data_IF_961224098500
#
_entry.id   IF_961224098500
#
_cell.length_a   1.000
_cell.length_b   1.000
_cell.length_c   1.000
_cell.angle_alpha   90.00
_cell.angle_beta   90.00
_cell.angle_gamma   90.00
#
_symmetry.space_group_name_H-M   'P 1'
#
loop_
_entity.id
_entity.type
_entity.pdbx_description
1 polymer ?
#
# COMPACT_ATOMS: atom_id res chain seq x y z
N UNK A 1 41.86 16.27 -6.02
CA UNK A 1 41.06 15.60 -7.17
C UNK A 1 41.02 14.11 -7.26
N UNK A 2 40.42 13.75 -7.32
CA UNK A 2 40.00 12.34 -6.96
C UNK A 2 38.95 11.84 -6.23
N UNK A 3 37.20 11.80 -6.56
CA UNK A 3 36.60 11.19 -6.05
C UNK A 3 36.77 10.03 -5.32
N UNK A 4 36.06 9.18 -4.86
CA UNK A 4 35.42 8.15 -4.62
C UNK A 4 34.94 6.95 -5.38
N UNK A 5 34.83 5.79 -4.28
CA UNK A 5 34.44 4.56 -4.43
C UNK A 5 33.80 4.30 -3.23
N UNK A 6 32.32 4.64 -3.17
CA UNK A 6 31.52 3.65 -1.42
C UNK A 6 30.30 2.86 -2.13
N UNK A 7 30.59 1.78 -1.53
CA UNK A 7 30.00 0.61 -2.10
C UNK A 7 28.51 0.97 -1.64
N UNK A 8 27.61 0.74 -2.53
CA UNK A 8 26.26 -0.03 -2.23
C UNK A 8 25.84 -1.37 -2.75
N UNK A 9 25.54 -2.29 -1.62
CA UNK A 9 24.84 -3.53 -1.97
C UNK A 9 25.36 -3.97 -0.56
N UNK A 10 25.01 -3.92 0.65
CA UNK A 10 24.95 -4.88 2.03
C UNK A 10 25.95 -5.32 2.59
N UNK A 11 26.49 -4.53 3.43
CA UNK A 11 27.21 -5.62 4.77
C UNK A 11 26.82 -5.69 6.23
N UNK A 12 26.51 -6.46 6.89
CA UNK A 12 27.39 -7.74 6.75
C UNK A 12 26.75 -9.14 7.84
N UNK A 13 27.61 -10.13 7.43
CA UNK A 13 27.09 -11.86 8.17
C UNK A 13 28.21 -11.43 9.46
N UNK A 14 27.65 -12.81 10.32
CA UNK A 14 28.75 -13.70 11.06
C UNK A 14 28.04 -14.84 10.72
N UNK A 15 28.99 -15.99 10.71
CA UNK A 15 29.03 -17.21 10.19
C UNK A 15 29.64 -17.65 11.37
N UNK A 16 28.54 -18.50 12.12
CA UNK A 16 29.29 -20.00 13.14
C UNK A 16 28.26 -20.56 13.62
N UNK A 17 27.64 -21.86 13.13
CA UNK A 17 26.90 -22.44 13.54
C UNK A 17 26.04 -23.73 12.29
N UNK A 18 27.07 -24.65 11.84
CA UNK A 18 26.29 -25.38 11.85
C UNK A 18 25.16 -26.39 12.01
N UNK A 19 23.94 -25.81 11.65
CA UNK A 19 23.28 -27.60 11.77
C UNK A 19 22.07 -27.65 10.53
N UNK A 20 22.10 -29.01 10.35
CA UNK A 20 21.23 -29.19 9.02
C UNK A 20 19.81 -29.40 9.15
N UNK A 21 19.23 -29.90 7.93
CA UNK A 21 18.06 -30.15 7.74
C UNK A 21 16.79 -28.65 7.52
N UNK A 22 16.49 -28.59 6.58
CA UNK A 22 14.73 -28.51 6.12
C UNK A 22 14.76 -28.10 4.63
N UNK A 23 15.37 -29.10 3.51
CA UNK A 23 15.00 -28.93 2.64
C UNK A 23 13.55 -29.50 1.93
N UNK A 24 13.10 -29.29 2.05
CA UNK A 24 11.52 -29.95 1.17
C UNK A 24 10.58 -28.89 1.69
N UNK A 25 10.04 -28.19 0.39
CA UNK A 25 9.03 -27.40 0.22
C UNK A 25 8.78 -26.92 -1.11
N UNK A 26 9.11 -27.21 -2.32
CA UNK A 26 8.94 -26.58 -3.52
C UNK A 26 8.04 -27.25 -4.17
N UNK A 27 7.47 -28.11 -4.01
CA UNK A 27 6.34 -29.06 -5.30
C UNK A 27 5.29 -29.53 -4.73
N UNK A 28 4.21 -28.52 -4.43
CA UNK A 28 2.81 -28.46 -4.18
C UNK A 28 2.13 -27.62 -4.45
N UNK A 29 2.30 -26.90 -5.43
CA UNK A 29 1.46 -25.88 -5.85
C UNK A 29 1.24 -25.96 -7.43
N UNK A 30 0.80 -26.76 -7.75
CA UNK A 30 0.20 -27.33 -9.23
C UNK A 30 -0.84 -27.95 -9.45
N UNK A 31 -2.20 -27.63 -9.06
CA UNK A 31 -3.73 -28.09 -9.21
C UNK A 31 -4.46 -27.48 -8.37
N UNK A 32 -5.07 -26.30 -8.55
CA UNK A 32 -6.12 -25.48 -7.82
C UNK A 32 -6.23 -24.22 -8.83
N UNK A 33 -7.59 -25.08 -9.59
CA UNK A 33 -7.72 -24.14 -10.88
C UNK A 33 -9.38 -23.99 -9.81
N UNK A 34 -9.88 -22.44 -9.58
CA UNK A 34 -11.13 -21.60 -9.30
C UNK A 34 -10.62 -20.46 -8.49
N UNK A 35 -10.75 -19.49 -9.98
CA UNK A 35 -10.79 -17.85 -9.77
C UNK A 35 -9.77 -17.49 -8.92
N UNK A 36 -9.00 -16.20 -9.83
CA UNK A 36 -8.55 -15.30 -9.13
C UNK A 36 -9.80 -14.14 -8.70
N UNK A 37 -9.75 -13.54 -7.95
CA UNK A 37 -10.36 -11.85 -7.78
C UNK A 37 -9.67 -10.82 -8.66
N UNK A 38 -10.04 -10.75 -10.06
CA UNK A 38 -9.31 -10.23 -10.53
C UNK A 38 -9.94 -8.63 -10.35
N UNK A 39 -9.04 -7.64 -9.80
CA UNK A 39 -9.44 -6.28 -9.76
C UNK A 39 -9.11 -6.01 -11.03
N UNK A 40 -10.18 -5.72 -12.00
CA UNK A 40 -9.75 -4.68 -13.09
C UNK A 40 -10.00 -3.48 -12.55
N UNK A 41 -9.40 -2.82 -12.96
CA UNK A 41 -9.42 -1.38 -12.86
C UNK A 41 -9.81 -0.81 -14.19
N UNK A 42 -10.76 -0.82 -14.55
CA UNK A 42 -12.21 -0.41 -15.56
C UNK A 42 -11.70 1.35 -14.65
N UNK A 43 -11.13 2.10 -16.18
CA UNK A 43 -10.79 3.64 -16.26
C UNK A 43 -12.37 4.82 -16.09
N UNK A 44 -13.27 4.18 -15.74
CA UNK A 44 -14.23 4.92 -15.73
C UNK A 44 -15.57 4.93 -14.35
N UNK A 45 -15.04 5.07 -13.20
CA UNK A 45 -16.75 5.43 -12.62
C UNK A 45 -16.65 6.89 -11.66
N UNK A 46 -17.35 7.35 -11.80
CA UNK A 46 -17.56 8.74 -11.39
C UNK A 46 -17.39 8.74 -10.02
N UNK A 47 -16.91 9.15 -9.34
CA UNK A 47 -16.58 10.05 -7.48
C UNK A 47 -17.58 10.25 -7.03
N UNK A 48 -18.35 9.67 -6.19
CA UNK A 48 -19.32 10.19 -5.71
C UNK A 48 -19.11 11.14 -4.60
N UNK A 49 -19.49 12.31 -4.88
CA UNK A 49 -19.28 13.41 -4.09
C UNK A 49 -19.92 13.29 -2.74
N UNK A 50 -19.15 12.93 -1.68
CA UNK A 50 -20.38 12.77 -0.47
C UNK A 50 -19.15 13.22 1.02
N UNK A 51 -18.87 14.34 0.90
CA UNK A 51 -17.47 14.53 1.78
C UNK A 51 -16.60 15.02 1.75
N UNK A 52 -16.16 15.99 1.17
CA UNK A 52 -14.63 16.29 1.56
C UNK A 52 -14.00 16.45 3.31
N UNK A 53 -14.01 14.79 3.75
CA UNK A 53 -12.87 15.42 5.24
C UNK A 53 -11.66 15.75 4.73
N UNK A 54 -11.17 16.49 4.49
CA UNK A 54 -10.16 16.80 4.38
C UNK A 54 -8.83 16.19 4.85
N UNK A 55 -8.57 15.09 3.89
CA UNK A 55 -7.36 13.97 4.57
C UNK A 55 -6.06 14.97 5.08
N UNK A 56 -5.77 16.14 4.49
CA UNK A 56 -4.75 16.95 5.65
C UNK A 56 -4.94 17.32 7.03
N UNK A 57 -6.03 17.33 7.28
CA UNK A 57 -6.61 17.50 9.12
C UNK A 57 -6.50 16.26 10.03
N UNK A 58 -6.10 14.83 9.03
CA UNK A 58 -5.43 13.67 8.86
C UNK A 58 -4.60 13.19 8.50
N UNK A 59 -3.41 13.06 9.10
CA UNK A 59 -2.11 12.51 8.46
C UNK A 59 -0.93 12.77 8.63
N UNK A 60 0.25 12.34 9.00
CA UNK A 60 1.19 12.14 9.86
C UNK A 60 2.06 12.90 8.47
N UNK A 61 3.06 13.90 9.03
CA UNK A 61 4.11 14.67 7.57
C UNK A 61 2.90 15.86 7.39
N UNK A 62 1.37 15.97 7.38
CA UNK A 62 0.40 17.31 7.59
C UNK A 62 1.17 18.40 8.49
N UNK A 63 0.87 19.63 7.63
CA UNK A 63 0.81 20.85 8.38
C UNK A 63 0.34 21.01 9.48
N UNK A 64 -0.78 20.47 9.39
CA UNK A 64 -1.43 20.50 11.01
C UNK A 64 -0.82 19.37 12.38
N UNK A 65 -0.18 18.55 11.38
CA UNK A 65 0.38 17.29 12.35
C UNK A 65 1.77 18.18 12.75
N UNK A 66 2.74 18.76 11.91
CA UNK A 66 3.56 19.28 12.28
C UNK A 66 3.03 20.42 13.35
N UNK A 67 2.25 21.65 12.93
CA UNK A 67 1.96 22.05 13.83
C UNK A 67 1.54 21.84 15.71
N UNK A 68 0.83 20.71 15.52
CA UNK A 68 0.55 19.88 16.91
C UNK A 68 1.71 19.67 17.43
N UNK A 69 3.03 18.96 16.67
CA UNK A 69 3.88 18.29 17.45
C UNK A 69 4.66 19.84 17.83
N UNK A 70 4.86 20.72 17.43
CA UNK A 70 5.82 21.95 17.26
C UNK A 70 4.76 22.43 18.79
N UNK A 71 3.32 22.19 19.03
CA UNK A 71 2.94 23.02 20.07
C UNK A 71 2.83 21.93 21.36
N UNK A 72 2.83 20.76 20.93
CA UNK A 72 3.56 19.74 22.01
C UNK A 72 5.01 20.39 22.62
N UNK A 73 5.94 20.12 21.56
CA UNK A 73 6.96 21.05 21.78
C UNK A 73 7.23 21.97 23.00
N UNK A 74 6.25 22.84 22.22
CA UNK A 74 6.24 24.37 22.84
C UNK A 74 6.34 24.24 24.71
N UNK A 75 4.79 23.17 24.29
CA UNK A 75 4.18 23.07 25.97
C UNK A 75 5.75 22.13 26.69
N UNK A 76 6.05 21.24 26.37
CA UNK A 76 7.27 21.08 26.92
C UNK A 76 8.44 21.58 27.11
N UNK A 77 8.70 22.50 26.25
CA UNK A 77 9.71 23.97 26.59
C UNK A 77 9.05 24.73 27.90
N UNK A 78 7.90 25.12 28.04
CA UNK A 78 7.48 25.67 28.73
C UNK A 78 6.88 25.27 29.78
N UNK A 79 7.05 24.32 30.18
CA UNK A 79 7.11 23.18 31.59
C UNK A 79 8.96 23.00 31.61
N UNK A 80 9.49 22.85 31.19
CA UNK A 80 11.34 22.74 31.51
C UNK A 80 11.56 23.66 32.23
N UNK A 81 11.08 25.17 31.65
CA UNK A 81 11.39 26.60 32.20
C UNK A 81 10.86 26.77 33.44
N UNK A 82 9.57 26.43 33.60
CA UNK A 82 8.63 26.29 35.10
C UNK A 82 9.41 25.96 36.26
N UNK A 83 9.95 25.02 35.71
CA UNK A 83 10.56 24.06 37.06
C UNK A 83 12.27 24.35 37.33
N UNK A 84 12.94 25.06 35.75
CA UNK A 84 13.81 25.89 36.44
C UNK A 84 14.27 27.44 37.08
N UNK A 85 12.88 27.73 37.36
CA UNK A 85 12.37 28.80 38.36
C UNK A 85 12.32 28.84 39.79
N UNK A 86 12.19 27.17 40.24
CA UNK A 86 11.47 26.86 41.31
C UNK A 86 13.00 26.16 42.25
N UNK A 87 13.66 26.88 42.80
CA UNK A 87 14.60 25.37 43.19
C UNK A 87 13.82 25.15 44.28
N UNK A 88 14.27 23.64 44.47
CA UNK A 88 13.74 23.08 45.85
C UNK A 88 14.04 21.09 45.32
N UNK A 89 15.24 20.83 45.68
CA UNK A 89 15.58 19.54 45.74
C UNK A 89 14.48 18.55 46.46
N UNK A 90 14.09 17.03 45.43
CA UNK A 90 13.58 16.35 45.77
C UNK A 90 13.55 15.17 44.68
N UNK A 91 14.00 13.92 45.12
CA UNK A 91 13.86 12.81 44.14
C UNK A 91 12.77 12.32 43.83
N UNK A 92 11.88 12.86 42.56
CA UNK A 92 11.23 11.75 42.41
C UNK A 92 11.10 12.55 40.91
N UNK A 93 11.48 12.18 39.74
CA UNK A 93 11.35 12.53 38.21
C UNK A 93 10.37 11.78 37.73
N UNK A 94 9.04 11.83 38.55
CA UNK A 94 7.87 11.08 37.72
C UNK A 94 6.84 11.80 37.79
N UNK A 95 6.71 13.01 37.58
CA UNK A 95 5.67 14.15 37.60
C UNK A 95 5.51 14.46 35.94
N UNK A 96 6.89 14.23 35.12
CA UNK A 96 7.14 15.41 34.21
C UNK A 96 6.17 14.12 32.95
N UNK A 97 6.62 13.08 33.46
CA UNK A 97 6.48 11.81 32.04
C UNK A 97 5.01 11.68 32.51
N UNK A 98 3.94 11.66 33.39
CA UNK A 98 2.50 10.89 33.75
C UNK A 98 1.46 11.47 32.55
N UNK A 99 1.57 13.26 32.01
CA UNK A 99 0.52 13.51 30.74
C UNK A 99 0.81 13.32 29.57
N UNK A 100 2.33 12.71 29.05
CA UNK A 100 2.35 12.54 27.85
C UNK A 100 2.54 10.63 27.84
N UNK A 101 2.80 10.39 29.06
CA UNK A 101 2.42 8.80 29.16
C UNK A 101 0.79 8.65 29.11
N UNK A 102 0.02 9.40 29.34
CA UNK A 102 -1.53 9.49 29.35
C UNK A 102 -1.86 9.56 27.97
N UNK A 103 -1.78 9.81 27.16
CA UNK A 103 -2.06 10.38 26.18
C UNK A 103 -1.43 9.02 24.84
N UNK A 104 -0.01 8.48 24.90
CA UNK A 104 0.68 7.67 25.00
C UNK A 104 0.11 6.25 25.29
N UNK A 105 -0.80 6.15 26.08
CA UNK A 105 -1.36 5.10 26.59
C UNK A 105 -2.80 5.09 26.17
N UNK A 106 -3.57 5.77 25.38
CA UNK A 106 -4.80 5.38 24.80
C UNK A 106 -4.70 4.62 23.44
N UNK A 107 -5.92 4.32 23.16
CA UNK A 107 -6.03 3.33 22.02
C UNK A 107 -5.65 3.98 21.10
N UNK A 108 -4.97 2.76 20.29
CA UNK A 108 -3.91 3.43 18.49
C UNK A 108 -5.30 3.27 17.55
N UNK A 109 -6.66 2.65 17.81
CA UNK A 109 -7.58 2.51 16.73
C UNK A 109 -9.18 2.55 17.69
N UNK A 110 -9.94 3.06 17.24
CA UNK A 110 -11.50 2.63 18.06
C UNK A 110 -12.03 2.44 17.03
N UNK A 111 -13.38 1.54 17.46
CA UNK A 111 -14.39 1.18 16.43
C UNK A 111 -15.55 2.01 16.78
N UNK A 112 -16.02 2.75 15.34
CA UNK A 112 -16.82 3.91 15.61
C UNK A 112 -18.32 2.96 15.76
N UNK A 113 -19.56 3.31 16.24
CA UNK A 113 -20.32 2.71 16.69
C UNK A 113 -21.15 3.66 15.20
N UNK A 114 -21.42 2.88 14.17
CA UNK A 114 -22.44 3.25 12.99
C UNK A 114 -23.78 3.97 14.05
N UNK A 115 -24.21 5.04 13.94
CA UNK A 115 -25.62 5.63 14.09
C UNK A 115 -27.13 4.54 13.79
N UNK A 116 -27.73 4.57 14.93
CA UNK A 116 -28.86 3.65 14.26
C UNK A 116 -29.47 3.35 13.59
N UNK A 117 -29.86 4.97 13.33
CA UNK A 117 -30.63 5.86 12.41
C UNK A 117 -29.74 5.01 10.79
N UNK A 118 -29.14 5.05 10.33
CA UNK A 118 -28.69 4.51 9.29
C UNK A 118 -28.66 3.19 8.77
N UNK A 119 -28.27 2.50 10.27
CA UNK A 119 -28.19 0.97 10.32
C UNK A 119 -29.39 0.00 9.81
N UNK A 120 -30.17 0.42 10.91
CA UNK A 120 -31.66 -0.64 11.51
C UNK A 120 -32.71 0.06 9.97
N UNK A 121 -33.09 0.91 9.64
CA UNK A 121 -33.74 1.03 8.26
C UNK A 121 -33.53 -0.32 6.96
N UNK A 122 -31.79 -0.52 7.10
CA UNK A 122 -30.92 -1.22 6.19
C UNK A 122 -31.54 -2.56 6.48
N UNK A 123 -31.64 -2.85 7.96
CA UNK A 123 -31.79 -4.23 8.42
C UNK A 123 -33.30 -4.42 8.64
N UNK A 124 -33.85 -4.02 8.55
CA UNK A 124 -35.75 -3.75 8.63
C UNK A 124 -36.37 -4.43 6.85
N UNK A 125 -35.31 -3.78 5.80
CA UNK A 125 -35.65 -3.98 4.50
C UNK A 125 -35.23 -5.69 4.32
N UNK A 126 -34.04 -5.92 5.03
CA UNK A 126 -33.27 -7.08 4.59
C UNK A 126 -34.43 -8.44 5.56
N UNK A 127 -35.00 -8.16 6.86
CA UNK A 127 -35.94 -8.65 6.96
C UNK A 127 -37.06 -8.88 6.20
N UNK A 128 -37.85 -7.63 5.87
CA UNK A 128 -38.88 -8.04 4.92
C UNK A 128 -38.58 -8.20 3.50
N UNK A 129 -37.28 -8.46 3.04
CA UNK A 129 -37.19 -9.26 1.80
C UNK A 129 -37.08 -10.47 1.83
N UNK A 130 -36.65 -10.92 3.56
CA UNK A 130 -36.30 -12.27 3.70
C UNK A 130 -37.99 -13.26 3.73
N UNK A 131 -38.80 -12.10 4.35
CA UNK A 131 -40.38 -12.59 4.69
C UNK A 131 -40.96 -12.79 3.30
N UNK A 132 -40.58 -11.93 2.29
CA UNK A 132 -41.21 -11.77 0.58
C UNK A 132 -40.67 -12.94 -0.13
N UNK A 133 -39.78 -13.25 0.38
CA UNK A 133 -38.75 -14.74 -0.71
C UNK A 133 -39.13 -15.58 0.56
N UNK A 134 -39.62 -16.21 1.51
CA UNK A 134 -40.22 -17.20 2.21
C UNK A 134 -41.63 -17.29 1.28
N UNK A 135 -42.45 -16.29 1.25
CA UNK A 135 -43.67 -16.76 0.91
C UNK A 135 -43.75 -16.61 -0.87
N UNK A 136 -42.46 -15.58 -1.60
CA UNK A 136 -42.62 -16.73 -2.78
C UNK A 136 -42.04 -18.21 -2.93
N UNK A 137 -41.01 -18.88 -2.15
CA UNK A 137 -41.09 -20.11 -2.24
C UNK A 137 -41.92 -21.12 -1.70
N UNK A 138 -42.47 -20.61 -1.10
CA UNK A 138 -43.84 -21.33 -0.23
C UNK A 138 -44.84 -21.45 -1.37
N UNK A 139 -45.05 -20.00 -2.22
CA UNK A 139 -46.29 -20.58 -3.39
C UNK A 139 -45.53 -21.18 -4.27
N UNK A 140 -44.31 -21.10 -4.98
CA UNK A 140 -43.73 -21.85 -5.92
C UNK A 140 -43.83 -23.25 -5.38
N UNK A 141 -43.74 -23.71 -4.31
CA UNK A 141 -43.70 -25.42 -4.22
C UNK A 141 -45.14 -25.52 -4.02
N UNK A 142 -46.48 -24.63 -3.36
CA UNK A 142 -47.07 -25.25 -3.40
C UNK A 142 -48.16 -25.23 -4.88
N UNK A 143 -47.77 -24.56 -6.16
CA UNK A 143 -48.24 -24.39 -7.53
C UNK A 143 -47.25 -25.13 -8.38
N UNK A 144 -47.24 -26.49 -8.23
CA UNK A 144 -46.13 -27.25 -9.48
C UNK A 144 -46.84 -27.11 -10.49
N UNK A 145 -46.24 -26.63 -12.11
CA UNK A 145 -46.49 -27.31 -13.30
C UNK A 145 -46.64 -28.55 -13.75
N UNK A 146 -47.90 -28.89 -13.94
CA UNK A 146 -48.00 -30.14 -13.92
C UNK A 146 -47.56 -30.76 -15.65
N UNK A 147 -47.43 -29.57 -16.52
CA UNK A 147 -47.47 -30.13 -18.06
C UNK A 147 -45.63 -30.35 -18.25
N UNK A 148 -44.94 -29.68 -17.63
CA UNK A 148 -43.44 -29.58 -17.61
C UNK A 148 -42.88 -29.76 -16.49
N UNK A 149 -42.84 -31.01 -15.92
CA UNK A 149 -42.51 -30.99 -14.39
C UNK A 149 -41.02 -30.92 -13.93
N UNK A 150 -40.01 -31.48 -15.08
CA UNK A 150 -38.51 -31.52 -15.30
C UNK A 150 -37.83 -29.95 -15.44
N UNK A 151 -38.27 -29.11 -16.20
CA UNK A 151 -38.73 -27.64 -16.25
C UNK A 151 -38.68 -26.89 -14.40
N UNK A 152 -39.97 -26.92 -14.30
CA UNK A 152 -40.08 -26.56 -12.98
C UNK A 152 -39.26 -27.00 -11.53
N UNK A 153 -38.39 -28.11 -11.84
CA UNK A 153 -37.79 -28.75 -10.65
C UNK A 153 -36.70 -28.29 -10.79
N UNK A 154 -35.73 -27.71 -12.03
CA UNK A 154 -35.20 -27.02 -12.70
C UNK A 154 -34.66 -25.60 -11.86
N UNK A 155 -35.97 -24.85 -12.33
CA UNK A 155 -36.28 -23.49 -12.22
C UNK A 155 -36.19 -23.29 -10.40
N UNK A 156 -36.62 -24.39 -9.48
CA UNK A 156 -37.23 -24.24 -7.82
C UNK A 156 -35.89 -24.46 -7.75
N UNK A 157 -35.08 -25.18 -8.05
CA UNK A 157 -33.22 -25.40 -7.56
C UNK A 157 -32.60 -24.47 -7.73
N UNK A 158 -32.66 -23.86 -9.26
CA UNK A 158 -31.94 -22.88 -9.19
C UNK A 158 -32.26 -21.62 -8.53
N UNK A 159 -33.87 -21.37 -8.18
CA UNK A 159 -34.56 -20.12 -8.08
C UNK A 159 -33.37 -20.61 -5.58
N UNK A 160 -33.66 -21.54 -5.46
CA UNK A 160 -33.01 -21.67 -3.96
C UNK A 160 -31.53 -21.41 -4.16
N UNK A 161 -31.11 -22.03 -4.94
CA UNK A 161 -29.16 -21.90 -5.16
C UNK A 161 -29.02 -20.56 -5.05
N UNK A 162 -29.86 -19.30 -5.90
CA UNK A 162 -29.73 -17.89 -5.98
C UNK A 162 -30.21 -17.20 -4.63
N UNK A 163 -31.27 -18.09 -3.86
CA UNK A 163 -31.74 -17.37 -2.24
C UNK A 163 -30.99 -17.46 -1.70
N UNK A 164 -29.87 -19.29 -1.32
CA UNK A 164 -29.15 -19.23 -0.43
C UNK A 164 -27.97 -18.52 -0.42
N UNK A 165 -27.50 -17.94 -2.04
CA UNK A 165 -26.51 -17.20 -2.01
C UNK A 165 -26.50 -16.16 -1.93
N UNK A 166 -27.77 -15.05 -1.94
CA UNK A 166 -28.29 -13.84 -1.49
C UNK A 166 -28.34 -13.96 -0.13
N UNK A 167 -28.79 -14.82 0.30
CA UNK A 167 -29.14 -15.23 2.13
C UNK A 167 -27.58 -15.00 2.84
N UNK A 168 -26.45 -15.69 2.27
CA UNK A 168 -25.48 -15.80 3.13
C UNK A 168 -24.35 -14.36 2.56
N UNK A 169 -25.12 -13.47 1.32
CA UNK A 169 -24.25 -12.45 0.86
C UNK A 169 -24.80 -11.30 2.09
N UNK A 170 -25.99 -11.47 2.98
CA UNK A 170 -26.76 -11.05 3.61
C UNK A 170 -26.08 -10.74 5.02
N UNK A 171 -25.55 -11.88 5.09
CA UNK A 171 -24.68 -12.43 6.68
C UNK A 171 -23.74 -11.39 7.21
N UNK A 172 -22.70 -11.04 6.39
CA UNK A 172 -21.50 -10.10 6.74
C UNK A 172 -21.97 -8.86 6.42
N UNK A 173 -23.04 -8.38 6.35
CA UNK A 173 -23.42 -7.16 6.12
C UNK A 173 -24.23 -6.73 7.21
N UNK A 174 -24.65 -7.75 8.40
CA UNK A 174 -25.76 -7.07 8.88
C UNK A 174 -24.54 -6.63 10.11
N UNK A 175 -23.47 -6.83 10.43
CA UNK A 175 -22.07 -5.84 11.45
C UNK A 175 -21.24 -5.26 10.95
N UNK A 176 -21.57 -3.96 9.85
CA UNK A 176 -19.81 -3.21 9.26
C UNK A 176 -20.06 -2.53 10.65
N UNK A 177 -18.20 -2.08 10.48
CA UNK A 177 -17.75 -2.38 11.35
C UNK A 177 -16.53 -1.23 11.14
N UNK A 178 -17.16 0.34 11.52
CA UNK A 178 -16.35 1.70 11.04
C UNK A 178 -15.27 1.36 12.09
N UNK A 179 -13.79 1.90 11.74
CA UNK A 179 -12.45 2.14 12.47
C UNK A 179 -11.86 2.84 12.19
N UNK A 180 -11.29 3.97 13.18
CA UNK A 180 -10.67 5.15 13.16
C UNK A 180 -9.25 4.64 13.69
N UNK A 181 -7.94 5.36 12.88
CA UNK A 181 -7.09 5.04 13.43
C UNK A 181 -5.98 6.25 13.67
N UNK A 182 -5.27 6.39 14.77
CA UNK A 182 -4.70 7.50 15.52
C UNK A 182 -3.21 7.97 15.04
N UNK A 183 -2.94 8.08 14.23
CA UNK A 183 -1.33 8.03 13.94
C UNK A 183 -0.34 8.85 14.78
N UNK A 184 -1.01 10.05 15.40
CA UNK A 184 -0.54 10.90 16.23
C UNK A 184 0.01 9.91 17.99
N UNK A 185 -0.80 9.38 17.92
CA UNK A 185 -0.51 8.68 19.64
C UNK A 185 0.63 7.30 19.16
N UNK A 186 0.65 7.19 17.72
CA UNK A 186 1.59 5.94 17.59
C UNK A 186 2.73 6.35 17.43
N UNK A 187 3.15 7.56 17.01
CA UNK A 187 4.66 8.39 16.65
C UNK A 187 4.92 8.40 18.06
N UNK A 188 3.90 9.17 19.00
CA UNK A 188 4.42 9.83 20.38
C UNK A 188 4.85 8.16 21.53
N UNK A 189 4.16 7.23 21.18
CA UNK A 189 4.59 5.86 21.87
C UNK A 189 5.95 5.08 20.98
N UNK A 190 6.23 5.10 20.00
CA UNK A 190 7.29 4.43 19.24
C UNK A 190 7.96 5.09 18.57
N UNK A 191 8.04 6.30 18.10
CA UNK A 191 9.12 7.38 17.84
C UNK A 191 9.44 8.63 18.37
N UNK A 192 9.99 8.11 20.09
CA UNK A 192 10.76 9.23 20.80
C UNK A 192 11.93 9.62 20.51
N UNK A 193 11.50 11.17 20.17
CA UNK A 193 12.95 11.89 19.90
C UNK A 193 14.47 11.59 21.00
N UNK A 194 15.49 11.39 19.57
CA UNK A 194 16.73 11.09 20.45
C UNK A 194 16.88 9.55 20.54
N UNK A 195 15.58 8.40 20.87
CA UNK A 195 15.92 7.01 21.00
C UNK A 195 15.81 6.46 19.32
N UNK A 196 15.87 5.13 18.47
CA UNK A 196 15.70 4.56 17.91
C UNK A 196 14.39 4.24 17.81
N UNK A 197 13.66 4.55 16.41
CA UNK A 197 12.39 4.18 16.36
C UNK A 197 11.80 2.61 16.91
N UNK A 198 10.64 2.43 17.18
CA UNK A 198 10.43 1.07 18.27
C UNK A 198 9.43 0.34 17.07
N UNK A 199 9.21 0.98 15.98
CA UNK A 199 8.26 0.26 14.87
C UNK A 199 8.52 -0.86 14.18
N UNK A 200 7.81 -1.97 14.00
CA UNK A 200 8.30 -2.84 12.88
C UNK A 200 9.12 -2.86 12.12
N UNK A 201 9.73 -3.64 11.67
CA UNK A 201 9.82 -4.10 9.95
C UNK A 201 9.08 -4.45 9.38
N UNK A 202 8.96 -3.86 8.30
CA UNK A 202 8.13 -3.98 7.29
C UNK A 202 8.53 -4.36 5.51
N UNK A 203 7.98 -5.41 5.40
CA UNK A 203 8.10 -6.03 3.73
C UNK A 203 7.39 -5.85 2.79
N UNK A 204 7.68 -5.47 1.93
CA UNK A 204 6.38 -4.89 0.65
C UNK A 204 6.84 -5.80 -0.30
N UNK A 205 5.80 -6.37 -0.60
CA UNK A 205 5.93 -7.15 -2.47
C UNK A 205 5.30 -6.54 -3.56
N UNK A 206 5.95 -7.36 -4.56
CA UNK A 206 5.49 -6.43 -5.79
C UNK A 206 6.16 -7.65 -6.44
N UNK A 207 4.69 -8.24 -7.07
CA UNK A 207 5.59 -9.27 -8.23
C UNK A 207 5.04 -9.27 -9.70
N UNK A 208 5.54 -8.86 -10.51
CA UNK A 208 4.50 -9.06 -12.17
C UNK A 208 4.93 -10.43 -12.65
N UNK A 209 4.03 -10.22 -13.52
CA UNK A 209 3.94 -11.30 -14.65
C UNK A 209 4.78 -10.92 -15.91
N UNK A 210 4.48 -10.43 -16.53
CA UNK A 210 5.14 -10.05 -18.14
C UNK A 210 5.25 -8.36 -18.37
N UNK A 211 6.34 -7.69 -18.69
CA UNK A 211 6.23 -6.52 -18.90
C UNK A 211 5.33 -6.01 -20.48
N UNK A 212 5.09 -6.69 -20.77
CA UNK A 212 4.36 -6.58 -22.13
C UNK A 212 3.07 -6.52 -22.09
N UNK A 213 2.63 -7.27 -21.38
CA UNK A 213 0.94 -7.08 -20.41
C UNK A 213 0.55 -6.20 -19.39
N UNK A 214 1.47 -5.58 -18.56
CA UNK A 214 1.28 -4.92 -17.77
C UNK A 214 2.54 -3.63 -17.92
N UNK A 215 2.31 -2.47 -18.24
CA UNK A 215 3.23 -1.91 -18.19
C UNK A 215 4.35 -1.47 -17.71
N UNK A 216 5.62 -1.39 -17.86
CA UNK A 216 6.49 -1.73 -16.67
C UNK A 216 6.89 -0.13 -16.24
N UNK A 217 6.70 0.91 -16.32
CA UNK A 217 6.15 1.77 -16.23
C UNK A 217 5.24 2.19 -14.89
N UNK A 218 4.40 1.37 -14.78
CA UNK A 218 3.45 1.60 -13.62
C UNK A 218 3.82 0.78 -12.64
N UNK A 219 4.42 -0.43 -13.36
CA UNK A 219 5.30 -0.87 -11.97
C UNK A 219 6.66 0.04 -10.95
N UNK A 220 6.96 0.16 -12.28
CA UNK A 220 8.18 1.61 -11.74
C UNK A 220 7.85 2.69 -10.82
N UNK A 221 6.29 3.20 -11.50
CA UNK A 221 5.93 4.29 -10.14
C UNK A 221 5.34 3.73 -8.94
N UNK A 222 4.83 2.22 -8.82
CA UNK A 222 4.45 1.56 -7.75
C UNK A 222 5.78 1.27 -6.91
N UNK A 223 6.84 1.28 -7.15
CA UNK A 223 7.91 0.75 -6.85
C UNK A 223 8.33 2.20 -5.93
N UNK A 224 8.30 3.16 -6.98
CA UNK A 224 8.74 4.29 -6.54
C UNK A 224 7.68 5.51 -4.93
N UNK A 225 6.84 4.79 -5.23
CA UNK A 225 5.67 5.27 -4.09
C UNK A 225 5.75 4.25 -3.42
N UNK A 226 6.22 3.32 -3.17
CA UNK A 226 6.77 2.06 -2.08
C UNK A 226 7.92 2.92 -1.12
N UNK A 227 9.05 3.17 -1.64
CA UNK A 227 9.97 3.82 -1.95
C UNK A 227 10.18 5.35 -0.98
N UNK A 228 9.06 5.98 -1.35
CA UNK A 228 8.64 7.48 -0.89
C UNK A 228 7.86 7.71 -0.06
N UNK A 229 7.63 6.12 1.04
CA UNK A 229 6.20 5.79 2.25
C UNK A 229 7.68 6.70 3.23
N UNK A 230 6.19 7.16 4.28
CA UNK A 230 6.66 7.86 5.42
C UNK A 230 6.57 6.92 6.30
N UNK A 231 8.30 6.09 6.21
CA UNK A 231 8.34 5.12 7.43
C UNK A 231 9.79 5.13 7.57
N UNK A 232 10.31 4.32 8.50
CA UNK A 232 11.82 5.19 8.94
C UNK A 232 13.15 3.55 7.70
N UNK A 233 13.83 4.16 7.42
CA UNK A 233 14.24 3.74 5.81
C UNK A 233 15.09 2.45 6.42
N UNK A 234 15.41 2.82 7.64
CA UNK A 234 15.56 1.06 8.28
C UNK A 234 14.83 -0.17 8.19
N UNK A 235 13.99 0.20 8.27
CA UNK A 235 12.31 -0.54 8.48
C UNK A 235 11.89 -0.94 7.32
N UNK A 236 11.89 0.59 6.09
CA UNK A 236 10.83 -0.42 5.25
C UNK A 236 11.75 -1.21 4.23
N UNK A 237 11.36 -2.36 3.60
CA UNK A 237 12.28 -3.28 2.25
C UNK A 237 10.88 -3.44 1.43
N UNK A 238 11.73 -3.10 0.41
CA UNK A 238 10.84 -3.35 -1.10
C UNK A 238 11.56 -4.52 -1.60
N UNK A 239 10.17 -5.51 -2.00
CA UNK A 239 11.25 -6.86 -2.88
C UNK A 239 10.01 -6.88 -4.49
N UNK A 240 11.03 -6.83 -5.13
CA UNK A 240 10.18 -7.25 -6.50
C UNK A 240 10.42 -8.58 -6.94
N UNK A 241 9.37 -9.35 -7.47
CA UNK A 241 9.88 -10.65 -7.75
C UNK A 241 9.01 -10.87 -9.36
N UNK A 242 9.56 -11.38 -9.87
CA UNK A 242 9.36 -11.24 -11.54
C UNK A 242 9.28 -12.61 -12.09
N UNK A 243 7.86 -12.99 -12.29
CA UNK A 243 7.41 -14.13 -12.68
C UNK A 243 7.96 -14.67 -14.31
N UNK A 244 8.26 -13.30 -14.96
CA UNK A 244 8.46 -13.49 -16.72
C UNK A 244 10.20 -13.94 -16.85
N UNK A 245 10.95 -13.34 -15.95
CA UNK A 245 12.33 -13.59 -15.65
C UNK A 245 12.51 -12.57 -16.80
N UNK A 246 11.85 -11.52 -17.34
CA UNK A 246 12.10 -10.63 -18.32
C UNK A 246 13.04 -9.49 -17.97
N UNK A 247 13.94 -9.56 -19.11
CA UNK A 247 15.33 -8.78 -19.12
C UNK A 247 14.52 -6.85 -19.10
N UNK A 248 13.71 -6.43 -19.61
CA UNK A 248 12.95 -5.45 -19.14
C UNK A 248 12.97 -5.07 -18.13
N UNK A 249 12.28 -6.15 -17.23
CA UNK A 249 11.87 -5.53 -15.68
C UNK A 249 13.07 -5.12 -14.94
N UNK A 250 14.35 -6.10 -15.15
CA UNK A 250 15.28 -5.62 -14.60
C UNK A 250 16.33 -4.05 -15.22
N UNK A 251 16.03 -4.19 -16.22
CA UNK A 251 16.51 -2.99 -16.96
C UNK A 251 15.97 -1.47 -16.60
N UNK A 252 14.30 -1.95 -16.62
CA UNK A 252 13.25 -0.87 -16.38
C UNK A 252 13.51 -0.42 -14.27
N UNK A 253 13.98 -1.43 -13.60
CA UNK A 253 14.01 -1.74 -12.44
C UNK A 253 14.92 -0.51 -12.21
N UNK A 254 16.80 -0.90 -12.76
CA UNK A 254 17.70 -0.42 -12.58
C UNK A 254 17.61 1.16 -13.00
N UNK A 255 16.81 1.61 -13.69
CA UNK A 255 16.55 2.79 -13.99
C UNK A 255 15.84 3.85 -13.34
N UNK A 256 14.55 3.02 -12.68
CA UNK A 256 13.78 3.34 -11.44
C UNK A 256 14.54 3.33 -10.05
N UNK A 257 15.75 2.54 -9.50
CA UNK A 257 16.72 2.77 -8.57
C UNK A 257 17.45 4.10 -9.16
N UNK A 258 17.33 4.91 -10.15
CA UNK A 258 18.70 5.75 -10.37
C UNK A 258 17.58 7.14 -9.85
N UNK A 259 16.33 6.97 -10.47
CA UNK A 259 15.54 8.24 -10.55
C UNK A 259 15.05 8.26 -9.09
N UNK A 260 14.79 6.87 -8.40
CA UNK A 260 14.46 6.80 -6.51
C UNK A 260 15.26 7.52 -5.95
N UNK A 261 16.59 7.70 -6.03
CA UNK A 261 17.53 8.44 -5.50
C UNK A 261 17.63 10.07 -5.53
N UNK A 262 16.42 10.52 -6.56
CA UNK A 262 16.06 11.89 -6.28
C UNK A 262 14.84 12.65 -6.09
N UNK A 263 14.07 11.32 -6.41
CA UNK A 263 12.57 11.57 -5.87
C UNK A 263 12.03 11.09 -4.92
N UNK A 264 12.74 10.19 -4.37
CA UNK A 264 12.14 9.93 -2.85
C UNK A 264 12.70 10.99 -1.60
N UNK A 265 13.70 11.53 -1.66
CA UNK A 265 14.44 12.67 -1.05
C UNK A 265 13.31 13.77 -1.16
N UNK A 266 13.01 14.47 -2.16
CA UNK A 266 11.94 15.34 -2.88
C UNK A 266 10.36 15.09 -2.15
N UNK A 267 10.17 13.71 -2.29
CA UNK A 267 8.69 13.55 -1.29
C UNK A 267 8.86 13.46 -0.16
N UNK A 268 9.97 13.47 0.45
CA UNK A 268 9.74 13.43 1.91
C UNK A 268 10.15 14.88 2.43
N UNK A 269 10.96 16.01 1.78
CA UNK A 269 11.04 17.12 1.64
C UNK A 269 10.29 18.01 2.01
N UNK A 270 9.01 17.94 0.57
CA UNK A 270 7.90 18.81 0.49
C UNK A 270 6.46 18.23 0.78
N UNK A 271 6.59 16.85 1.36
CA UNK A 271 5.66 16.11 1.93
C UNK A 271 4.50 16.10 0.32
N UNK A 272 4.81 15.30 -0.10
CA UNK A 272 4.49 15.50 -1.86
C UNK A 272 3.40 14.16 -1.94
N UNK A 273 2.25 14.48 -1.96
CA UNK A 273 1.00 13.71 -1.56
C UNK A 273 0.01 13.80 -3.32
N UNK A 274 0.15 12.45 -4.12
CA UNK A 274 0.54 11.19 -4.17
C UNK A 274 1.98 10.92 -4.35
N UNK A 275 2.71 10.24 -3.77
CA UNK A 275 4.10 9.59 -3.73
C UNK A 275 4.27 9.40 -5.64
N UNK A 276 3.75 8.85 -5.85
CA UNK A 276 3.50 8.33 -7.35
C UNK A 276 4.07 9.18 -8.11
N UNK A 277 4.85 9.56 -9.11
CA UNK A 277 4.93 10.64 -9.89
C UNK A 277 3.94 10.79 -10.90
N UNK A 278 3.46 9.47 -11.81
CA UNK A 278 2.74 9.89 -12.70
C UNK A 278 1.47 10.49 -12.36
N UNK A 279 1.13 9.97 -11.44
CA UNK A 279 -0.13 10.50 -10.76
C UNK A 279 -0.21 11.85 -10.24
N UNK A 280 0.78 12.16 -9.19
CA UNK A 280 1.02 13.80 -9.49
C UNK A 280 1.33 14.57 -10.07
N UNK A 281 2.10 14.66 -11.23
CA UNK A 281 1.98 15.13 -12.00
C UNK A 281 0.88 14.93 -13.31
N UNK A 282 0.24 14.30 -13.44
CA UNK A 282 -1.15 13.69 -14.30
C UNK A 282 -2.60 15.11 -13.16
N UNK A 283 -2.47 14.93 -12.01
CA UNK A 283 -3.07 16.36 -11.54
C UNK A 283 -3.20 17.74 -11.80
N UNK A 284 -3.97 18.36 -11.75
CA UNK A 284 -3.96 19.94 -12.17
C UNK A 284 -3.97 20.54 -10.71
N UNK A 285 -2.86 20.84 -10.11
CA UNK A 285 -2.84 21.12 -9.08
C UNK A 285 -2.38 22.60 -8.93
N UNK A 286 -3.39 23.45 -8.48
CA UNK A 286 -2.90 25.20 -8.20
C UNK A 286 -1.51 25.55 -7.19
N UNK A 287 -0.36 24.95 -8.28
CA UNK A 287 0.79 25.24 -7.83
C UNK A 287 1.10 26.26 -6.54
N UNK A 288 1.80 26.17 -5.15
CA UNK A 288 1.59 26.78 -4.74
C UNK A 288 2.20 28.34 -4.77
N UNK A 289 1.84 28.92 -4.33
CA UNK A 289 2.31 30.94 -4.16
C UNK A 289 3.92 30.90 -4.16
N UNK A 290 4.83 30.21 -3.82
CA UNK A 290 6.25 30.34 -3.72
C UNK A 290 6.78 29.72 -5.33
N UNK A 291 7.64 30.86 -5.80
CA UNK A 291 8.08 31.10 -7.25
C UNK A 291 9.15 30.07 -6.69
N UNK A 292 9.71 29.94 -5.75
CA UNK A 292 10.52 29.02 -5.47
C UNK A 292 10.70 27.25 -5.84
N UNK A 293 9.60 26.97 -5.16
CA UNK A 293 9.21 25.71 -5.24
C UNK A 293 8.21 25.11 -6.71
N UNK A 294 7.84 26.32 -7.21
CA UNK A 294 7.30 26.03 -8.96
C UNK A 294 9.12 26.21 -9.51
N UNK A 295 9.95 26.30 -9.67
CA UNK A 295 11.13 26.12 -10.18
C UNK A 295 11.30 24.49 -10.12
N UNK A 296 11.54 24.11 -8.67
CA UNK A 296 11.86 22.78 -8.34
C UNK A 296 10.77 22.17 -9.07
N UNK A 297 9.50 22.45 -8.69
CA UNK A 297 8.58 21.66 -9.00
C UNK A 297 8.40 21.17 -10.83
N UNK A 298 9.11 22.08 -11.44
CA UNK A 298 9.23 22.13 -12.95
C UNK A 298 10.50 21.60 -13.16
N UNK A 299 11.82 21.98 -12.21
CA UNK A 299 12.68 20.80 -12.82
C UNK A 299 13.11 18.99 -12.67
N UNK A 300 11.41 18.89 -11.66
CA UNK A 300 11.75 17.82 -11.17
C UNK A 300 10.47 16.99 -12.21
N UNK A 301 9.82 17.55 -12.81
CA UNK A 301 8.61 16.90 -13.85
C UNK A 301 9.47 17.15 -15.03
N UNK A 302 10.70 17.56 -15.46
CA UNK A 302 11.53 17.88 -16.42
C UNK A 302 12.38 16.07 -16.46
N UNK A 303 12.88 15.86 -14.86
CA UNK A 303 13.59 14.62 -14.69
C UNK A 303 12.65 13.46 -14.97
N UNK A 304 11.56 13.43 -14.48
CA UNK A 304 10.16 12.87 -14.84
C UNK A 304 10.21 12.11 -15.84
N UNK A 305 9.48 13.58 -16.95
CA UNK A 305 9.51 13.28 -18.59
C UNK A 305 10.99 12.43 -18.94
N UNK A 306 11.95 12.71 -18.76
CA UNK A 306 13.50 12.50 -18.90
C UNK A 306 13.37 10.61 -18.58
N UNK A 307 12.42 10.55 -17.41
CA UNK A 307 13.03 9.24 -17.02
C UNK A 307 11.69 8.14 -17.67
N UNK A 308 10.80 8.89 -18.02
CA UNK A 308 9.68 8.15 -19.24
C UNK A 308 10.08 7.96 -20.38
N UNK A 309 10.83 9.29 -20.95
CA UNK A 309 11.27 8.22 -22.52
C UNK A 309 12.65 7.75 -22.52
N UNK A 310 13.25 7.34 -21.31
CA UNK A 310 14.08 6.30 -21.10
C UNK A 310 13.59 4.93 -21.05
N UNK A 311 12.67 4.93 -20.21
CA UNK A 311 11.50 3.59 -20.33
C UNK A 311 10.72 3.03 -21.16
N UNK A 312 10.25 4.47 -22.30
CA UNK A 312 9.79 4.02 -23.61
C UNK A 312 11.04 3.43 -24.68
N UNK A 313 11.99 4.01 -24.59
CA UNK A 313 13.03 3.32 -25.12
C UNK A 313 13.06 1.90 -24.81
N UNK A 314 13.29 1.37 -23.52
CA UNK A 314 13.72 0.18 -23.01
C UNK A 314 12.73 -0.87 -23.55
N UNK A 315 10.98 -0.27 -23.67
CA UNK A 315 9.72 -0.75 -24.04
C UNK A 315 10.22 -1.01 -25.75
N UNK A 316 10.61 -0.11 -26.11
CA UNK A 316 10.72 -0.42 -27.55
C UNK A 316 11.91 -1.48 -28.07
N UNK A 317 13.42 -1.19 -27.20
CA UNK A 317 14.36 -2.20 -27.60
C UNK A 317 13.71 -3.41 -27.23
N UNK A 318 13.01 -3.97 -26.69
CA UNK A 318 12.47 -5.23 -25.91
C UNK A 318 11.32 -5.36 -26.67
N UNK A 319 10.59 -5.08 -27.65
CA UNK A 319 9.54 -5.35 -28.52
C UNK A 319 10.63 -5.94 -29.75
N UNK A 320 11.54 -5.85 -29.91
CA UNK A 320 13.08 -6.35 -31.31
C UNK A 320 13.71 -7.56 -30.49
N UNK A 321 13.40 -8.63 -29.84
CA UNK A 321 13.83 -9.76 -29.31
C UNK A 321 14.77 -10.17 -30.00
N UNK A 322 16.17 -10.18 -29.48
CA UNK A 322 17.61 -10.47 -30.63
C UNK A 322 17.80 -12.06 -30.43
N UNK A 323 17.97 -12.58 -32.01
CA UNK A 323 17.81 -13.92 -32.26
C UNK A 323 18.53 -15.01 -31.18
N UNK A 324 19.78 -14.24 -31.04
CA UNK A 324 20.86 -15.44 -29.87
C UNK A 324 20.37 -14.68 -28.58
N UNK A 325 19.09 -14.02 -28.12
CA UNK A 325 19.12 -14.01 -27.19
C UNK A 325 19.51 -13.06 -25.91
N UNK A 326 18.79 -12.24 -25.34
CA UNK A 326 18.86 -11.32 -24.45
C UNK A 326 20.73 -11.34 -23.76
N UNK A 327 20.92 -10.31 -23.51
CA UNK A 327 22.88 -10.17 -23.59
C UNK A 327 23.22 -8.65 -22.27
N UNK A 328 23.48 -8.82 -21.34
CA UNK A 328 23.84 -8.16 -19.98
C UNK A 328 24.56 -7.14 -20.23
N UNK A 329 24.51 -5.71 -19.54
CA UNK A 329 25.62 -4.87 -19.98
C UNK A 329 27.14 -5.12 -20.10
N UNK A 330 27.36 -6.09 -19.18
CA UNK A 330 29.01 -6.93 -18.93
C UNK A 330 29.57 -7.87 -20.18
N UNK A 331 28.26 -8.15 -20.84
CA UNK A 331 28.37 -9.05 -22.21
C UNK A 331 28.20 -10.12 -21.75
N UNK A 332 27.64 -11.17 -20.55
CA UNK A 332 27.46 -11.93 -20.59
C UNK A 332 25.86 -12.30 -20.80
N UNK A 333 25.37 -13.23 -21.26
CA UNK A 333 24.14 -14.16 -21.62
C UNK A 333 22.87 -14.09 -20.43
N UNK A 334 22.02 -13.64 -20.78
CA UNK A 334 20.66 -13.11 -19.99
C UNK A 334 20.30 -14.66 -19.03
N UNK A 335 20.30 -15.06 -18.05
CA UNK A 335 20.01 -16.14 -17.38
C UNK A 335 18.75 -16.57 -17.57
N UNK A 336 17.62 -15.72 -17.38
CA UNK A 336 16.51 -15.42 -17.80
C UNK A 336 15.44 -15.82 -19.57
N UNK A 337 16.87 -16.44 -20.53
CA UNK A 337 16.65 -16.10 -21.73
C UNK A 337 15.39 -17.49 -21.86
N UNK A 338 14.81 -18.75 -20.83
CA UNK A 338 14.54 -19.75 -21.24
C UNK A 338 13.19 -19.46 -20.21
N UNK A 339 12.18 -18.30 -20.54
CA UNK A 339 10.87 -18.69 -19.08
C UNK A 339 10.88 -20.01 -18.14
N UNK A 340 10.86 -21.21 -19.15
CA UNK A 340 10.33 -22.67 -18.47
C UNK A 340 11.16 -23.02 -17.66
N UNK A 341 12.67 -22.82 -18.14
CA UNK A 341 14.15 -22.85 -17.51
C UNK A 341 14.77 -22.43 -17.19
N UNK A 342 15.09 -21.50 -16.30
CA UNK A 342 15.87 -20.48 -15.84
C UNK A 342 16.66 -20.67 -14.49
N UNK A 343 17.48 -20.25 -13.93
CA UNK A 343 18.06 -20.13 -12.24
C UNK A 343 17.62 -19.17 -11.88
N UNK A 344 17.14 -19.10 -10.60
CA UNK A 344 16.35 -18.05 -9.30
C UNK A 344 17.65 -17.17 -9.25
N UNK A 345 17.06 -16.07 -9.67
CA UNK A 345 18.38 -14.50 -9.55
C UNK A 345 17.75 -13.73 -8.97
N UNK A 346 18.83 -13.31 -7.49
CA UNK A 346 18.22 -12.33 -6.64
C UNK A 346 19.50 -11.09 -6.98
N UNK A 347 19.17 -9.70 -7.08
CA UNK A 347 20.24 -9.06 -7.29
C UNK A 347 19.73 -7.57 -6.12
#
# INVERSE_FOLDING_TARGET
>A
MGFENFDIFRIGGRSCGQDGHHALAANAISNLSGLPHVVRTDPQLPLLSNGQKDLAAYGYGSVAWKERMEACKQREEQLQMTKSGNGGEDPHSEGLDLPLMDEARQPLSRKLPIPSSQINPYRIIIIIRLVVLGFFFHYRVMHPVNGDYALWLVSVICEFCFALSWILDQFPKWLPIDRETYLDRLSLRYEKEGEPSQLAHVDIFVSTVDPLKESPLVTANTVLSILAVDYPVDKVSCYVSDDGAAMLTFEVLSETSEFARKWVPFCKKYNIEPPAPEWYFSQTMDYFNDKLLQSFLKERRREYDEFKIRINALVAKAQKAPVEGWVMQDGTPWPGNNIRDHPGMIQ
#
